data_IF_292637493605
#
_entry.id   IF_292637493605
#
_cell.length_a   1.000
_cell.length_b   1.000
_cell.length_c   1.000
_cell.angle_alpha   90.00
_cell.angle_beta   90.00
_cell.angle_gamma   90.00
#
_symmetry.space_group_name_H-M   'P 1'
#
loop_
_entity.id
_entity.type
_entity.pdbx_description
1 polymer ?
#
# COMPACT_ATOMS: atom_id res chain seq x y z
N UNK A 1 -7.18 -2.23 -3.77
CA UNK A 1 -7.48 -2.58 -5.29
C UNK A 1 -8.49 -3.91 -5.50
N UNK A 2 -9.13 -3.70 -6.68
CA UNK A 2 -9.58 -5.35 -6.99
C UNK A 2 -9.45 -5.44 -8.51
N UNK A 3 -8.71 -6.76 -8.89
CA UNK A 3 -8.96 -7.13 -10.23
C UNK A 3 -9.54 -8.60 -10.53
N UNK A 4 -10.68 -8.71 -11.33
CA UNK A 4 -11.27 -9.92 -11.57
C UNK A 4 -10.36 -11.01 -12.20
N UNK A 5 -10.16 -12.45 -12.09
CA UNK A 5 -9.42 -12.96 -12.25
C UNK A 5 -9.46 -13.79 -14.20
N UNK A 6 -10.20 -12.68 -14.43
CA UNK A 6 -10.83 -13.09 -16.05
C UNK A 6 -10.28 -12.05 -16.84
N UNK A 7 -10.50 -10.87 -16.21
CA UNK A 7 -9.63 -9.42 -16.86
C UNK A 7 -8.46 -9.27 -17.29
N UNK A 8 -8.25 -8.89 -18.40
CA UNK A 8 -6.26 -8.21 -19.28
C UNK A 8 -5.80 -7.63 -17.74
N UNK A 9 -4.55 -8.38 -17.77
CA UNK A 9 -3.59 -7.98 -16.97
C UNK A 9 -3.05 -6.64 -17.14
N UNK A 10 -2.59 -6.64 -18.19
CA UNK A 10 -2.00 -5.40 -19.15
C UNK A 10 -3.41 -4.02 -18.48
N UNK A 11 -4.54 -4.08 -18.69
CA UNK A 11 -5.17 -3.22 -18.83
C UNK A 11 -5.37 -2.68 -17.33
N UNK A 12 -5.83 -3.87 -16.45
CA UNK A 12 -5.56 -3.93 -15.37
C UNK A 12 -4.21 -2.55 -14.52
N UNK A 13 -3.16 -2.93 -15.16
CA UNK A 13 -1.71 -2.20 -14.40
C UNK A 13 -1.83 -1.14 -15.66
N UNK A 14 -2.70 -0.73 -16.42
CA UNK A 14 -2.22 0.41 -17.14
C UNK A 14 -3.43 1.75 -16.34
N UNK A 15 -4.77 1.20 -15.93
CA UNK A 15 -5.50 1.70 -15.10
C UNK A 15 -4.98 2.06 -13.88
N UNK A 16 -4.49 1.20 -13.21
CA UNK A 16 -3.55 1.17 -11.59
C UNK A 16 -2.65 2.14 -12.14
N UNK A 17 -1.73 1.64 -12.91
CA UNK A 17 -0.39 3.27 -12.93
C UNK A 17 -1.14 4.66 -13.04
N UNK A 18 -2.37 4.61 -14.21
CA UNK A 18 -2.98 6.08 -13.94
C UNK A 18 -3.08 6.57 -12.61
N UNK A 19 -3.86 6.32 -11.92
CA UNK A 19 -4.18 6.22 -10.14
C UNK A 19 -2.69 6.72 -10.19
N UNK A 20 -1.96 5.76 -9.64
CA UNK A 20 -0.99 6.21 -9.43
C UNK A 20 0.27 7.29 -9.46
N UNK A 21 -0.19 7.98 -10.76
CA UNK A 21 0.89 8.71 -11.65
C UNK A 21 -0.20 10.08 -10.86
N UNK A 22 -1.61 10.01 -11.08
CA UNK A 22 -2.77 10.76 -10.89
C UNK A 22 -2.41 11.00 -8.74
N UNK A 23 -1.79 10.26 -8.13
CA UNK A 23 -1.44 10.16 -7.04
C UNK A 23 -0.57 11.10 -6.47
N UNK A 24 0.66 10.65 -7.43
CA UNK A 24 1.93 11.09 -7.10
C UNK A 24 2.31 12.41 -8.10
N UNK A 25 1.35 13.40 -8.64
CA UNK A 25 1.39 14.22 -9.22
C UNK A 25 0.50 15.26 -8.70
N UNK A 26 -0.27 15.07 -7.72
CA UNK A 26 -1.25 15.23 -6.48
C UNK A 26 -0.52 15.34 -5.64
N UNK A 27 0.42 14.83 -5.05
CA UNK A 27 0.96 14.46 -3.46
C UNK A 27 2.23 14.90 -3.66
N UNK A 28 3.09 15.85 -3.25
CA UNK A 28 4.43 16.11 -3.11
C UNK A 28 5.23 15.27 -3.08
N UNK A 29 6.37 15.00 -3.18
CA UNK A 29 7.96 13.59 -2.87
C UNK A 29 7.36 13.94 -1.44
N UNK A 30 7.31 12.49 -1.30
CA UNK A 30 7.14 11.72 0.41
C UNK A 30 6.10 11.54 0.60
N UNK A 31 4.92 11.43 -0.41
CA UNK A 31 3.55 10.91 -0.42
C UNK A 31 3.93 9.30 0.28
N UNK A 32 3.16 8.62 1.24
CA UNK A 32 3.12 7.45 1.90
C UNK A 32 2.00 6.68 1.42
N UNK A 33 2.38 5.91 0.71
CA UNK A 33 1.48 4.81 -0.02
C UNK A 33 1.34 3.27 0.50
N UNK A 34 0.06 2.99 0.70
CA UNK A 34 -0.44 1.39 1.20
C UNK A 34 -1.26 1.22 0.13
N UNK A 35 -0.89 0.16 -1.03
CA UNK A 35 -1.90 -0.37 -2.00
C UNK A 35 -2.12 -2.38 -1.29
N UNK A 36 -2.94 -2.26 -1.07
CA UNK A 36 -3.67 -3.50 -0.88
C UNK A 36 -4.69 -3.72 -1.34
N UNK A 37 -4.97 -5.08 -2.01
CA UNK A 37 -5.73 -5.68 -2.79
C UNK A 37 -5.94 -6.92 -3.12
N UNK A 38 -7.16 -7.93 -3.78
CA UNK A 38 -7.03 -9.00 -4.46
C UNK A 38 -6.67 -8.93 -6.10
N UNK A 39 -5.66 -9.15 -6.52
CA UNK A 39 -5.05 -8.58 -7.87
C UNK A 39 -5.61 -9.92 -8.50
N UNK A 40 -5.82 -11.39 -8.14
CA UNK A 40 -5.57 -12.54 -8.93
C UNK A 40 -4.67 -12.67 -9.64
N UNK A 41 -3.52 -12.22 -8.86
CA UNK A 41 -2.41 -12.70 -10.07
C UNK A 41 -1.46 -13.51 -8.83
N UNK A 42 -0.72 -14.57 -8.79
CA UNK A 42 -0.02 -15.19 -7.92
C UNK A 42 1.35 -15.01 -7.96
N UNK A 43 1.70 -14.14 -6.96
CA UNK A 43 2.90 -12.79 -7.37
C UNK A 43 4.43 -14.23 -7.05
N UNK A 44 4.13 -15.08 -6.31
CA UNK A 44 5.12 -15.77 -6.17
C UNK A 44 5.04 -17.12 -7.38
N UNK A 45 4.26 -17.16 -8.24
CA UNK A 45 4.10 -18.11 -9.42
C UNK A 45 5.50 -17.62 -10.80
N UNK A 46 6.27 -16.81 -10.75
CA UNK A 46 7.42 -16.37 -11.40
C UNK A 46 7.19 -16.30 -12.79
N UNK A 47 6.03 -16.12 -13.26
CA UNK A 47 5.78 -15.52 -14.91
C UNK A 47 5.05 -14.43 -14.94
N UNK A 48 5.30 -13.93 -16.49
CA UNK A 48 5.16 -12.72 -17.01
C UNK A 48 4.46 -12.03 -15.96
N UNK A 49 2.79 -12.03 -15.82
CA UNK A 49 2.23 -11.52 -14.92
C UNK A 49 2.64 -10.91 -13.70
N UNK A 50 3.16 -11.69 -12.98
CA UNK A 50 3.60 -11.96 -11.45
C UNK A 50 4.46 -10.92 -11.71
N UNK A 51 5.98 -10.47 -12.52
CA UNK A 51 6.94 -9.68 -12.99
C UNK A 51 6.16 -8.53 -13.48
N UNK A 52 5.19 -7.95 -14.47
CA UNK A 52 4.83 -7.50 -15.03
C UNK A 52 4.29 -6.61 -13.43
N UNK A 53 3.43 -7.35 -12.83
CA UNK A 53 2.62 -6.31 -11.49
C UNK A 53 4.13 -6.23 -10.60
N UNK A 54 5.08 -6.91 -10.32
CA UNK A 54 6.24 -6.59 -9.78
C UNK A 54 6.57 -5.20 -9.86
N UNK A 55 7.05 -5.25 -11.17
CA UNK A 55 7.79 -4.55 -12.28
C UNK A 55 7.51 -2.75 -11.90
N UNK A 56 5.94 -2.95 -12.50
CA UNK A 56 4.89 -1.88 -12.35
C UNK A 56 5.19 -1.66 -11.36
N UNK A 57 4.52 -2.02 -9.91
CA UNK A 57 4.91 -1.27 -8.66
C UNK A 57 6.13 -0.79 -8.09
N UNK A 58 6.80 -1.41 -8.25
CA UNK A 58 8.74 -1.43 -8.39
C UNK A 58 8.93 0.12 -9.04
N UNK A 59 8.45 -0.01 -10.13
CA UNK A 59 8.68 1.42 -10.89
C UNK A 59 8.02 2.95 -9.97
N UNK A 60 6.85 2.44 -9.26
CA UNK A 60 6.10 3.84 -8.12
C UNK A 60 6.74 3.64 -6.39
N UNK A 61 8.21 2.67 -6.74
CA UNK A 61 8.71 2.98 -5.02
C UNK A 61 7.91 1.75 -3.91
N UNK A 62 7.48 0.82 -4.76
CA UNK A 62 5.82 0.45 -3.95
C UNK A 62 6.49 -1.06 -3.95
N UNK A 63 7.19 -1.55 -3.00
CA UNK A 63 7.74 -3.05 -2.72
C UNK A 63 6.60 -3.51 -1.91
N UNK A 64 7.13 -4.94 -2.48
CA UNK A 64 5.98 -6.25 -1.68
C UNK A 64 6.41 -6.68 -0.88
N UNK A 65 5.17 -7.05 -0.05
CA UNK A 65 5.47 -7.85 1.46
C UNK A 65 4.81 -8.46 1.93
N UNK A 66 4.05 -9.45 1.23
CA UNK A 66 3.40 -10.95 0.98
C UNK A 66 4.01 -11.98 0.75
N UNK A 67 4.77 -12.83 1.42
CA UNK A 67 5.57 -13.96 0.60
C UNK A 67 4.76 -15.69 0.60
N UNK A 68 3.52 -15.69 1.61
CA UNK A 68 2.88 -16.61 1.98
C UNK A 68 1.40 -17.21 1.50
N UNK A 69 0.85 -17.93 0.99
CA UNK A 69 0.00 -18.08 0.30
C UNK A 69 -1.60 -17.55 1.06
N UNK A 70 -2.11 -16.20 0.13
CA UNK A 70 -3.28 -15.73 1.14
C UNK A 70 -4.66 -16.40 0.49
N UNK A 71 -4.93 -17.57 -0.46
CA UNK A 71 -5.87 -18.05 -0.97
C UNK A 71 -5.74 -19.63 -0.94
N UNK A 72 -6.15 -20.10 -0.26
CA UNK A 72 -6.63 -21.61 -0.30
C UNK A 72 -7.42 -22.59 -0.49
N UNK A 73 -7.53 -22.77 -1.94
CA UNK A 73 -8.25 -24.00 -2.50
C UNK A 73 -8.46 -25.17 -2.35
N UNK A 74 -8.84 -26.35 -2.07
CA UNK A 74 -8.54 -27.68 -1.87
C UNK A 74 -6.51 -28.08 -1.95
N UNK A 75 -6.50 -28.45 -2.71
CA UNK A 75 -4.34 -28.71 -2.73
C UNK A 75 -4.30 -27.66 -3.30
N UNK A 76 -4.61 -26.73 -3.78
CA UNK A 76 -4.30 -25.27 -3.94
C UNK A 76 -3.45 -24.35 -3.01
N UNK A 77 -2.58 -23.67 -3.50
CA UNK A 77 -2.47 -22.71 -2.59
C UNK A 77 -1.62 -21.24 -3.42
N UNK A 78 -2.37 -19.75 -3.41
CA UNK A 78 -1.79 -18.71 -4.27
C UNK A 78 -1.74 -17.51 -3.26
N UNK A 79 -0.90 -17.12 -3.93
CA UNK A 79 -0.49 -15.26 -3.05
C UNK A 79 -1.11 -14.14 -4.20
N UNK A 80 -2.42 -13.68 -3.84
CA UNK A 80 -3.12 -13.07 -4.83
C UNK A 80 -3.95 -12.09 -4.41
N UNK A 81 -3.93 -12.39 -2.36
CA UNK A 81 -4.14 -10.85 -1.63
C UNK A 81 -2.77 -10.22 -1.56
N UNK A 82 -2.32 -9.12 -1.92
CA UNK A 82 -0.88 -8.44 -1.77
C UNK A 82 -1.49 -7.04 -0.90
N UNK A 83 0.26 -6.65 -0.49
CA UNK A 83 -0.14 -4.94 0.61
C UNK A 83 1.00 -4.77 -0.28
N UNK A 84 1.24 -3.55 -1.09
CA UNK A 84 2.70 -2.92 -1.48
C UNK A 84 2.54 -1.60 -0.82
N UNK A 85 4.03 -1.08 -0.28
CA UNK A 85 4.10 0.00 0.27
C UNK A 85 5.35 1.04 -0.01
N UNK A 86 5.81 2.18 0.07
CA UNK A 86 6.82 2.96 0.33
C UNK A 86 7.34 3.63 1.51
N UNK A 87 6.43 2.05 2.78
CA UNK A 87 7.23 2.56 3.87
C UNK A 87 8.08 1.93 4.39
N UNK A 88 8.74 2.46 5.16
CA UNK A 88 10.04 1.89 5.55
C UNK A 88 9.71 1.15 6.69
N UNK A 89 9.01 1.59 7.80
CA UNK A 89 8.71 0.44 9.22
C UNK A 89 7.17 0.12 9.12
N UNK A 90 6.76 -0.82 8.06
CA UNK A 90 6.22 -1.45 7.54
C UNK A 90 6.08 -3.53 7.88
N UNK A 91 5.26 -3.66 8.26
CA UNK A 91 5.46 -5.08 8.57
C UNK A 91 3.89 -5.89 8.08
N UNK A 92 3.78 -6.64 7.91
CA UNK A 92 2.65 -7.46 7.53
C UNK A 92 2.86 -9.04 7.31
N UNK A 93 1.44 -9.67 8.14
CA UNK A 93 1.61 -11.49 7.91
C UNK A 93 0.07 -11.98 7.62
N UNK A 94 -0.06 -12.68 7.17
CA UNK A 94 -0.90 -13.17 6.75
C UNK A 94 -1.40 -13.85 7.98
N UNK A 95 -3.36 -14.02 8.12
CA UNK A 95 -4.11 -14.15 8.67
C UNK A 95 -4.80 -15.20 8.80
N UNK A 96 -4.72 -16.32 9.23
CA UNK A 96 -5.83 -17.61 8.74
C UNK A 96 -6.73 -17.67 9.41
N UNK A 97 -8.06 -16.61 9.12
CA UNK A 97 -9.14 -16.48 10.39
C UNK A 97 -10.18 -18.03 10.17
N UNK A 98 -9.97 -18.76 8.85
CA UNK A 98 -11.12 -19.78 8.70
C UNK A 98 -11.74 -19.43 8.26
N UNK A 99 -12.36 -17.85 7.86
CA UNK A 99 -13.82 -17.58 7.20
C UNK A 99 -14.24 -17.77 5.79
N UNK A 100 -13.28 -18.04 5.19
CA UNK A 100 -13.30 -18.15 3.64
C UNK A 100 -11.93 -19.08 3.08
N UNK A 101 -11.93 -19.28 1.93
CA UNK A 101 -10.36 -19.67 1.37
C UNK A 101 -9.81 -18.67 1.14
N UNK A 102 -9.59 -17.66 1.22
CA UNK A 102 -8.62 -16.31 1.72
C UNK A 102 -8.75 -16.45 2.95
N UNK A 103 -7.73 -16.01 2.84
CA UNK A 103 -6.82 -15.59 4.49
C UNK A 103 -6.87 -13.89 4.58
N UNK A 104 -7.01 -13.34 5.98
CA UNK A 104 -6.78 -11.88 6.05
C UNK A 104 -5.11 -11.54 5.86
N UNK A 105 -5.26 -10.18 5.95
CA UNK A 105 -3.55 -9.71 5.88
C UNK A 105 -3.98 -8.57 6.73
N UNK A 106 -2.98 -8.82 8.10
CA UNK A 106 -2.73 -7.73 8.93
C UNK A 106 -1.36 -7.33 8.79
N UNK A 107 -1.37 -5.52 9.19
CA UNK A 107 0.19 -4.82 9.24
C UNK A 107 -0.10 -4.31 9.89
N UNK A 108 1.53 -3.38 10.53
CA UNK A 108 1.36 -2.73 11.39
C UNK A 108 2.39 -1.40 10.68
N UNK A 109 1.77 -0.32 11.00
CA UNK A 109 2.54 1.22 10.52
C UNK A 109 2.62 1.77 11.98
N UNK A 110 4.45 2.31 11.67
CA UNK A 110 4.61 3.19 13.12
C UNK A 110 3.79 4.66 12.31
N UNK A 111 2.73 4.88 13.73
CA UNK A 111 3.03 6.63 13.30
C UNK A 111 3.95 7.42 13.70
N UNK A 112 4.27 8.35 12.58
CA UNK A 112 4.82 9.04 12.80
C UNK A 112 4.06 10.46 13.84
N UNK A 113 5.17 10.76 14.80
CA UNK A 113 4.51 11.78 15.97
C UNK A 113 3.46 13.04 15.18
N UNK A 114 2.72 13.64 15.78
CA UNK A 114 1.57 14.43 14.71
C UNK A 114 2.60 15.73 15.24
N UNK A 115 3.42 16.50 14.42
CA UNK A 115 3.77 17.55 14.81
C UNK A 115 2.63 18.55 15.42
N UNK A 116 2.26 18.79 16.75
CA UNK A 116 0.73 19.55 17.04
C UNK A 116 1.44 21.16 16.81
N UNK A 117 0.93 21.55 16.16
CA UNK A 117 1.35 23.23 15.47
C UNK A 117 0.60 23.92 16.95
N UNK A 118 0.54 24.33 17.93
CA UNK A 118 -0.13 25.14 18.82
C UNK A 118 0.16 26.74 18.40
N UNK A 119 -1.21 27.58 17.60
CA UNK A 119 -1.12 28.92 17.51
C UNK A 119 -1.28 29.40 18.94
N UNK A 120 -0.48 29.84 19.54
CA UNK A 120 -0.31 30.89 20.46
C UNK A 120 -0.50 32.06 20.04
N UNK A 121 -1.78 33.18 20.04
CA UNK A 121 -2.07 34.59 20.25
C UNK A 121 -1.60 35.55 21.30
N UNK A 122 -0.01 35.53 21.50
CA UNK A 122 -0.31 36.74 22.50
C UNK A 122 -0.56 37.56 22.25
N UNK A 123 -1.85 38.67 23.24
CA UNK A 123 -2.28 39.64 23.33
C UNK A 123 -1.54 40.57 23.43
N UNK A 124 0.02 41.16 23.02
CA UNK A 124 0.62 42.16 22.62
C UNK A 124 0.20 42.68 21.35
N UNK A 125 0.48 44.17 21.32
CA UNK A 125 -0.18 44.53 19.97
C UNK A 125 0.73 44.35 18.85
N UNK A 126 -0.28 43.79 17.56
CA UNK A 126 0.31 43.49 16.16
C UNK A 126 1.70 42.66 15.97
N UNK A 127 1.85 41.60 16.58
CA UNK A 127 2.53 40.33 16.06
C UNK A 127 2.33 38.90 16.32
N UNK A 128 1.64 37.77 15.27
CA UNK A 128 1.54 36.36 14.86
C UNK A 128 2.80 35.95 14.97
N UNK A 129 3.08 35.24 16.17
CA UNK A 129 4.50 34.29 16.16
C UNK A 129 4.04 33.06 16.11
N UNK A 130 4.42 32.28 15.17
CA UNK A 130 4.56 30.81 14.62
C UNK A 130 5.73 29.94 15.35
N UNK A 131 5.48 29.40 16.49
CA UNK A 131 6.04 28.32 17.23
C UNK A 131 6.07 26.76 16.93
N UNK A 132 6.93 26.33 16.46
CA UNK A 132 6.92 24.59 16.22
C UNK A 132 7.78 24.31 17.43
N UNK A 133 6.63 23.23 17.94
CA UNK A 133 7.76 22.61 18.76
C UNK A 133 7.37 20.94 18.65
N UNK A 134 8.41 20.43 18.82
CA UNK A 134 8.49 18.81 18.32
C UNK A 134 7.85 18.17 19.62
N UNK A 135 7.23 17.15 20.55
CA UNK A 135 7.17 16.75 21.12
C UNK A 135 8.44 15.09 21.37
#
# INVERSE_FOLDING_TARGET
MYRSPDSVVAQFLEAMSTILIKILQQYNKGVRIILAGDFNINVTANNRDSRDLLNTLLSFGLKHTITQATRIQGSSASTIDNVFTNLHDFTSSVLAVGLSDHKGIQFNIKKQPLEQIILNREVSHNKIMRISKTV
#
